data_IF_390284163206
#
_entry.id   IF_390284163206
#
_cell.length_a   1.000
_cell.length_b   1.000
_cell.length_c   1.000
_cell.angle_alpha   90.00
_cell.angle_beta   90.00
_cell.angle_gamma   90.00
#
_symmetry.space_group_name_H-M   'P 1'
#
loop_
_entity.id
_entity.type
_entity.pdbx_description
1 polymer ?
#
# COMPACT_ATOMS: atom_id res chain seq x y z
N UNK A 1 -7.14 3.84 29.97
CA UNK A 1 -6.41 2.72 29.44
C UNK A 1 -5.40 3.68 28.70
N UNK A 2 -4.55 3.26 28.40
CA UNK A 2 -3.42 3.50 27.38
C UNK A 2 -3.49 2.95 26.24
N UNK A 3 -3.07 4.00 25.05
CA UNK A 3 -3.63 3.63 23.46
C UNK A 3 -2.91 2.10 23.61
N UNK A 4 -1.77 1.44 24.15
CA UNK A 4 -1.05 0.28 23.45
C UNK A 4 -1.94 -0.98 24.58
N UNK A 5 -2.57 -0.58 25.43
CA UNK A 5 -3.48 -1.29 26.20
C UNK A 5 -5.05 -1.72 25.23
N UNK A 6 -5.50 -0.80 24.71
CA UNK A 6 -6.77 -0.59 23.71
C UNK A 6 -6.01 -1.68 22.50
N UNK A 7 -5.02 -1.64 22.08
CA UNK A 7 -4.67 -2.11 21.10
C UNK A 7 -4.20 -3.51 21.30
N UNK A 8 -3.96 -4.19 22.58
CA UNK A 8 -4.02 -5.41 22.96
C UNK A 8 -5.01 -6.10 22.94
N UNK A 9 -6.13 -5.17 23.09
CA UNK A 9 -7.75 -6.06 23.84
C UNK A 9 -8.20 -6.03 22.40
N UNK A 10 -8.01 -4.64 21.35
CA UNK A 10 -8.72 -4.98 20.07
C UNK A 10 -7.80 -6.69 19.17
N UNK A 11 -6.45 -6.83 19.31
CA UNK A 11 -6.11 -7.84 19.09
C UNK A 11 -6.52 -9.08 19.86
N UNK A 12 -6.49 -9.46 20.90
CA UNK A 12 -7.63 -10.45 22.02
C UNK A 12 -9.20 -10.41 21.05
N UNK A 13 -9.84 -9.34 20.90
CA UNK A 13 -10.92 -9.63 20.16
C UNK A 13 -10.96 -10.08 19.19
N UNK A 14 -10.06 -9.99 18.03
CA UNK A 14 -10.03 -10.63 16.70
C UNK A 14 -9.42 -11.77 16.56
N UNK A 15 -8.52 -12.31 17.78
CA UNK A 15 -7.95 -13.62 17.43
C UNK A 15 -8.85 -14.45 17.53
N UNK A 16 -10.13 -14.65 17.90
CA UNK A 16 -11.22 -15.86 18.16
C UNK A 16 -11.66 -16.06 16.44
N UNK A 17 -12.03 -14.82 15.75
CA UNK A 17 -12.76 -14.85 14.94
C UNK A 17 -11.49 -15.11 13.73
N UNK A 18 -10.59 -15.10 13.89
CA UNK A 18 -9.17 -15.28 12.87
C UNK A 18 -8.90 -16.97 13.19
N UNK A 19 -8.82 -17.54 14.43
CA UNK A 19 -8.81 -18.65 14.82
C UNK A 19 -10.21 -19.97 14.54
N UNK A 20 -11.36 -19.08 14.65
CA UNK A 20 -12.71 -20.03 14.35
C UNK A 20 -13.04 -20.12 12.90
N UNK A 21 -12.23 -19.13 11.94
CA UNK A 21 -11.83 -18.97 10.64
C UNK A 21 -11.18 -20.30 9.72
N UNK A 22 -10.09 -20.32 10.92
CA UNK A 22 -9.16 -21.84 10.25
C UNK A 22 -9.95 -22.88 10.82
N UNK A 23 -10.23 -23.05 12.11
CA UNK A 23 -11.17 -24.44 12.29
C UNK A 23 -12.34 -24.32 12.11
N UNK A 24 -12.94 -23.91 11.41
CA UNK A 24 -14.08 -24.10 10.44
C UNK A 24 -13.65 -24.61 8.79
N UNK A 25 -12.55 -24.11 8.76
CA UNK A 25 -11.94 -24.71 7.34
C UNK A 25 -11.54 -26.13 7.42
N UNK A 26 -10.94 -26.16 8.56
CA UNK A 26 -10.59 -27.86 8.97
C UNK A 26 -11.60 -28.58 9.13
N UNK A 27 -12.41 -28.06 10.12
CA UNK A 27 -13.32 -28.90 9.76
C UNK A 27 -14.19 -29.93 8.74
N UNK A 28 -14.67 -28.72 7.66
CA UNK A 28 -14.73 -28.74 6.37
C UNK A 28 -14.19 -29.65 5.83
N UNK A 29 -12.74 -29.92 5.65
CA UNK A 29 -12.26 -30.35 4.92
C UNK A 29 -11.78 -31.84 5.75
N UNK A 30 -12.84 -31.96 6.78
CA UNK A 30 -12.33 -33.71 7.57
C UNK A 30 -11.08 -34.18 8.44
N UNK A 31 -10.36 -32.36 8.40
CA UNK A 31 -8.92 -32.16 9.34
C UNK A 31 -9.54 -32.49 10.63
N UNK A 32 -8.52 -32.90 11.62
CA UNK A 32 -8.68 -32.85 13.03
C UNK A 32 -8.15 -31.74 13.45
N UNK A 33 -8.47 -30.92 14.53
CA UNK A 33 -8.83 -29.56 15.17
C UNK A 33 -7.37 -30.22 16.08
N UNK A 34 -6.16 -30.01 15.61
CA UNK A 34 -5.04 -30.66 15.94
C UNK A 34 -3.95 -29.31 16.12
N UNK A 35 -2.53 -29.39 16.52
CA UNK A 35 -1.66 -28.51 15.82
C UNK A 35 -0.97 -27.99 14.92
N UNK A 36 -1.43 -29.04 13.96
CA UNK A 36 -1.06 -29.33 12.63
C UNK A 36 -1.64 -28.00 11.67
N UNK A 37 -3.17 -27.78 12.23
CA UNK A 37 -4.70 -27.19 11.84
C UNK A 37 -4.76 -26.12 12.27
N UNK A 38 -4.09 -25.58 13.44
CA UNK A 38 -4.30 -24.52 13.72
C UNK A 38 -2.83 -23.91 14.49
N UNK A 39 -1.82 -24.45 14.18
CA UNK A 39 0.03 -23.68 13.90
C UNK A 39 -0.51 -23.08 13.74
N UNK A 40 -1.12 -22.71 12.41
CA UNK A 40 -0.99 -21.53 11.44
C UNK A 40 -1.79 -20.18 12.12
N UNK A 41 -3.02 -20.34 12.17
CA UNK A 41 -3.46 -18.76 12.99
C UNK A 41 -3.10 -18.84 14.29
N UNK A 42 -2.23 -19.51 14.91
CA UNK A 42 -1.36 -19.44 16.43
C UNK A 42 -0.63 -18.82 16.21
N UNK A 43 0.49 -18.81 15.27
CA UNK A 43 1.65 -18.29 14.53
C UNK A 43 1.29 -16.78 13.99
N UNK A 44 0.40 -16.94 13.52
CA UNK A 44 0.24 -15.33 12.86
C UNK A 44 -0.10 -14.40 14.06
N UNK A 45 -1.13 -14.86 14.88
CA UNK A 45 -1.37 -14.02 16.02
C UNK A 45 -0.06 -14.06 16.89
N UNK A 46 0.62 -14.76 16.95
CA UNK A 46 2.25 -14.85 18.62
C UNK A 46 2.31 -13.74 17.21
N UNK A 47 3.11 -13.50 15.94
CA UNK A 47 3.50 -12.79 15.32
C UNK A 47 3.15 -10.96 15.12
N UNK A 48 1.84 -11.10 15.14
CA UNK A 48 1.59 -9.96 15.73
C UNK A 48 1.33 -9.59 17.30
N UNK A 49 1.66 -10.46 18.50
CA UNK A 49 1.67 -10.12 19.51
C UNK A 49 3.12 -9.66 20.04
N UNK A 50 4.54 -9.93 19.10
CA UNK A 50 5.69 -9.59 18.97
C UNK A 50 5.53 -8.44 18.40
N UNK A 51 4.73 -8.09 17.13
CA UNK A 51 4.75 -7.10 16.70
C UNK A 51 3.95 -5.75 17.84
N UNK A 52 3.04 -5.89 18.39
CA UNK A 52 2.41 -5.24 19.51
C UNK A 52 3.65 -4.83 20.37
N UNK A 53 4.25 -5.82 20.96
CA UNK A 53 5.26 -5.31 22.01
C UNK A 53 6.55 -4.37 21.07
N UNK A 54 6.82 -4.77 19.89
CA UNK A 54 7.75 -3.55 19.51
C UNK A 54 6.94 -2.54 19.19
N UNK A 55 5.76 -2.27 18.81
CA UNK A 55 4.99 -1.24 18.24
C UNK A 55 4.91 -0.53 20.14
N UNK A 56 4.97 -0.96 20.84
CA UNK A 56 4.53 -0.38 22.36
C UNK A 56 5.99 0.20 22.67
N UNK A 57 6.91 -0.35 22.05
CA UNK A 57 8.56 -0.01 22.79
C UNK A 57 9.12 1.11 21.91
N UNK A 58 8.64 1.12 20.53
CA UNK A 58 9.49 1.88 19.40
C UNK A 58 8.40 2.68 19.09
N UNK A 59 7.24 2.98 18.87
CA UNK A 59 5.91 3.69 18.44
C UNK A 59 5.08 4.24 19.53
N UNK A 60 4.85 4.30 20.73
CA UNK A 60 3.75 4.26 21.75
C UNK A 60 2.20 5.10 21.29
N UNK A 61 2.96 6.15 20.38
CA UNK A 61 1.97 7.25 20.41
C UNK A 61 1.57 6.56 19.11
N UNK A 62 1.53 5.50 18.48
CA UNK A 62 1.19 4.79 17.43
C UNK A 62 -0.44 5.00 17.66
N UNK A 63 -1.36 4.70 16.36
CA UNK A 63 -2.86 4.60 16.41
C UNK A 63 -2.91 2.93 16.62
N UNK A 64 -4.11 2.44 17.98
CA UNK A 64 -4.12 1.28 18.83
C UNK A 64 -4.91 0.41 17.91
N UNK A 65 -5.75 1.41 16.12
CA UNK A 65 -6.70 0.60 15.44
C UNK A 65 -5.94 -0.21 14.55
N UNK A 66 -4.79 -0.02 13.94
CA UNK A 66 -3.82 -0.26 12.47
C UNK A 66 -3.20 -1.80 12.89
N UNK A 67 -2.70 -2.10 13.94
CA UNK A 67 -1.79 -3.41 13.74
C UNK A 67 -3.43 -4.31 13.75
N UNK A 68 -4.44 -4.32 14.77
CA UNK A 68 -5.58 -5.13 15.27
C UNK A 68 -6.55 -5.61 13.49
N UNK A 69 -6.60 -4.79 13.24
CA UNK A 69 -7.15 -4.25 11.87
C UNK A 69 -6.01 -5.22 10.78
N UNK A 70 -4.94 -5.11 10.67
CA UNK A 70 -3.77 -5.72 10.02
C UNK A 70 -4.04 -7.05 10.67
N UNK A 71 -3.90 -7.70 11.52
CA UNK A 71 -4.19 -9.17 11.92
C UNK A 71 -5.16 -9.72 11.19
N UNK A 72 -6.48 -9.23 11.31
CA UNK A 72 -7.91 -9.63 11.54
C UNK A 72 -7.19 -9.49 9.64
N UNK A 73 -7.49 -8.74 8.76
CA UNK A 73 -7.29 -8.92 7.04
C UNK A 73 -6.36 -9.84 6.75
N UNK A 74 -5.21 -10.19 7.12
CA UNK A 74 -4.15 -11.01 7.07
C UNK A 74 -4.80 -11.92 7.30
N UNK A 75 -5.34 -12.78 8.53
CA UNK A 75 -5.77 -13.91 9.48
C UNK A 75 -6.70 -14.48 8.20
N UNK A 76 -7.62 -13.71 7.70
CA UNK A 76 -9.22 -13.68 6.85
C UNK A 76 -8.33 -14.39 5.45
N UNK A 77 -7.43 -13.34 5.11
CA UNK A 77 -6.83 -13.58 3.52
C UNK A 77 -5.91 -14.76 4.04
N UNK A 78 -5.70 -15.30 4.66
CA UNK A 78 -4.38 -16.78 4.17
C UNK A 78 -5.44 -17.29 4.64
N UNK A 79 -7.02 -17.31 5.55
CA UNK A 79 -7.85 -18.33 5.45
C UNK A 79 -8.30 -18.70 4.08
N UNK A 80 -8.76 -17.67 3.27
CA UNK A 80 -9.19 -17.89 2.08
C UNK A 80 -8.21 -18.63 0.78
N UNK A 81 -6.86 -17.98 1.15
CA UNK A 81 -6.18 -18.60 0.48
C UNK A 81 -5.49 -20.15 0.71
N UNK A 82 -5.70 -20.69 1.95
CA UNK A 82 -5.27 -21.86 2.30
C UNK A 82 -6.19 -23.02 1.64
N UNK A 83 -7.89 -22.09 1.35
CA UNK A 83 -8.82 -22.97 0.69
C UNK A 83 -8.89 -23.05 -0.64
N UNK A 84 -8.99 -22.02 -1.31
CA UNK A 84 -8.32 -21.64 -2.76
C UNK A 84 -7.18 -22.42 -3.22
N UNK A 85 -6.03 -22.52 -2.38
CA UNK A 85 -4.72 -22.96 -3.30
C UNK A 85 -4.47 -24.50 -3.40
N UNK A 86 -5.14 -25.21 -3.21
CA UNK A 86 -5.33 -26.68 -3.41
C UNK A 86 -6.38 -27.28 -4.72
N UNK A 87 -6.91 -25.94 -5.53
CA UNK A 87 -7.17 -25.61 -6.48
C UNK A 87 -6.89 -25.09 -7.64
N UNK A 88 -5.86 -24.57 -6.98
CA UNK A 88 -4.91 -23.55 -8.15
C UNK A 88 -3.75 -23.98 -8.23
N UNK A 89 -3.10 -23.22 -9.64
CA UNK A 89 -1.58 -23.74 -9.94
C UNK A 89 -0.63 -23.72 -9.45
N UNK A 90 -0.85 -23.11 -8.08
CA UNK A 90 0.16 -23.00 -7.19
C UNK A 90 0.09 -23.32 -5.44
N UNK A 91 -0.01 -24.67 -5.42
CA UNK A 91 -0.46 -25.14 -3.71
C UNK A 91 0.13 -24.76 -2.66
N UNK A 92 1.45 -24.12 -3.22
CA UNK A 92 1.86 -23.60 -2.47
C UNK A 92 1.93 -22.12 -1.76
N UNK A 93 1.55 -21.60 -2.28
CA UNK A 93 0.38 -20.22 -2.31
C UNK A 93 0.25 -19.92 -0.97
N UNK A 94 -0.28 -20.81 -0.14
CA UNK A 94 -0.90 -20.31 0.97
C UNK A 94 0.37 -20.29 2.17
N UNK A 95 1.74 -21.20 2.08
CA UNK A 95 2.48 -21.00 2.80
C UNK A 95 3.56 -19.67 2.35
N UNK A 96 3.95 -19.91 1.25
CA UNK A 96 4.01 -18.10 0.79
C UNK A 96 3.60 -17.01 1.59
N UNK A 97 2.73 -17.05 1.83
CA UNK A 97 1.45 -15.98 1.86
C UNK A 97 2.15 -16.11 3.40
N UNK A 98 2.08 -16.81 4.14
CA UNK A 98 2.50 -17.00 5.51
C UNK A 98 4.13 -16.53 5.81
N UNK A 99 4.86 -16.61 4.75
CA UNK A 99 6.43 -16.23 5.16
C UNK A 99 6.23 -14.68 5.11
N UNK A 100 5.95 -14.24 3.81
CA UNK A 100 5.85 -13.11 3.53
C UNK A 100 4.80 -12.15 4.83
N UNK A 101 3.93 -12.85 4.67
CA UNK A 101 3.95 -12.15 6.79
C UNK A 101 4.39 -11.64 7.54
N UNK A 102 5.50 -12.90 7.83
CA UNK A 102 6.59 -13.13 9.15
C UNK A 102 7.92 -11.98 8.47
N UNK A 103 7.64 -12.17 7.22
CA UNK A 103 8.61 -10.87 6.71
C UNK A 103 8.32 -9.28 6.43
N UNK A 104 6.69 -9.30 6.49
CA UNK A 104 6.25 -7.89 6.62
C UNK A 104 6.57 -7.75 8.18
N UNK A 105 6.15 -8.63 8.84
CA UNK A 105 6.35 -7.86 10.40
C UNK A 105 7.43 -7.42 10.52
N UNK A 106 8.12 -8.39 10.33
CA UNK A 106 9.90 -7.86 10.75
C UNK A 106 10.59 -7.19 9.74
N UNK A 107 10.24 -6.21 8.98
CA UNK A 107 10.22 -5.21 8.19
C UNK A 107 9.58 -4.03 9.20
N UNK A 108 8.22 -4.10 9.36
CA UNK A 108 7.54 -3.01 9.99
C UNK A 108 8.60 -2.90 10.97
N UNK A 109 8.62 -3.83 11.74
CA UNK A 109 9.75 -3.59 13.36
C UNK A 109 10.98 -3.28 13.03
N UNK A 110 11.91 -3.09 12.00
CA UNK A 110 12.50 -2.80 11.23
C UNK A 110 12.53 -0.99 10.79
N UNK A 111 11.52 -1.01 10.18
CA UNK A 111 11.23 0.48 10.01
C UNK A 111 10.70 1.06 11.03
N UNK A 112 10.38 0.90 12.09
CA UNK A 112 10.36 1.57 13.17
C UNK A 112 11.30 1.78 13.97
N UNK A 113 12.06 0.67 14.34
CA UNK A 113 13.56 0.82 14.97
C UNK A 113 14.29 1.82 14.15
N UNK A 114 14.54 2.14 13.08
CA UNK A 114 15.73 2.42 12.02
C UNK A 114 14.88 4.13 11.80
N UNK A 115 13.65 4.00 10.98
CA UNK A 115 12.79 5.60 11.46
C UNK A 115 12.44 6.56 12.26
N UNK A 116 13.22 6.38 12.89
CA UNK A 116 12.30 7.38 14.26
C UNK A 116 12.34 8.88 14.20
N UNK A 117 13.19 9.45 13.18
CA UNK A 117 12.49 10.28 12.79
C UNK A 117 11.98 10.76 11.44
N UNK A 118 11.10 10.97 11.12
CA UNK A 118 10.30 10.79 9.62
C UNK A 118 10.74 12.06 9.08
N UNK A 119 10.79 13.11 9.57
CA UNK A 119 11.20 14.84 9.05
C UNK A 119 12.96 14.65 8.50
N UNK A 120 13.44 13.67 8.41
CA UNK A 120 14.53 13.22 7.87
C UNK A 120 14.42 12.76 6.66
N UNK A 121 13.40 12.02 6.49
CA UNK A 121 13.40 11.56 5.03
C UNK A 121 12.81 13.16 3.97
N UNK A 122 12.26 13.99 4.57
CA UNK A 122 11.52 15.26 3.42
C UNK A 122 13.24 15.57 3.22
N UNK A 123 14.24 15.91 4.13
CA UNK A 123 15.59 16.12 3.43
C UNK A 123 15.97 15.22 1.95
N UNK A 124 15.55 14.07 1.79
CA UNK A 124 15.71 13.19 0.47
C UNK A 124 14.67 13.17 -0.21
N UNK A 125 13.72 14.01 -0.59
CA UNK A 125 12.62 13.68 -0.91
C UNK A 125 13.00 13.40 -2.44
N UNK A 126 13.80 14.55 -2.86
CA UNK A 126 14.34 14.34 -4.75
C UNK A 126 14.92 13.21 -4.78
N UNK A 127 15.83 12.54 -4.01
CA UNK A 127 16.41 11.24 -4.13
C UNK A 127 15.17 10.23 -3.97
N UNK A 128 14.09 9.84 -3.40
CA UNK A 128 13.28 9.47 -2.77
C UNK A 128 12.16 9.22 -4.38
N UNK A 129 12.51 10.38 -5.03
CA UNK A 129 11.75 10.54 -6.25
C UNK A 129 11.93 9.85 -7.31
N UNK A 130 13.25 9.88 -7.35
CA UNK A 130 14.98 9.55 -8.11
C UNK A 130 13.91 7.67 -8.53
N UNK A 131 14.10 7.33 -7.09
CA UNK A 131 14.42 5.72 -6.68
C UNK A 131 13.00 5.10 -7.18
N UNK A 132 11.79 5.81 -6.58
CA UNK A 132 10.67 5.35 -6.79
C UNK A 132 10.08 5.34 -8.62
N UNK A 133 10.65 6.21 -9.31
CA UNK A 133 10.40 6.16 -10.52
C UNK A 133 11.24 5.10 -11.07
N UNK A 134 12.89 4.54 -10.42
CA UNK A 134 13.62 3.62 -11.04
C UNK A 134 13.05 1.89 -10.36
N UNK A 135 12.46 2.22 -9.42
CA UNK A 135 11.38 1.29 -8.94
C UNK A 135 9.96 0.91 -10.18
N UNK A 136 10.03 1.98 -10.58
CA UNK A 136 8.48 1.41 -11.44
C UNK A 136 8.85 1.37 -12.71
N UNK A 137 10.08 1.73 -13.21
CA UNK A 137 10.67 1.28 -14.63
C UNK A 137 11.25 -0.06 -14.60
N UNK A 138 11.67 -0.41 -13.39
CA UNK A 138 12.17 -1.71 -13.06
C UNK A 138 12.01 -3.46 -14.34
N UNK A 139 10.40 -3.04 -13.98
CA UNK A 139 9.51 -4.64 -14.76
C UNK A 139 9.48 -4.52 -15.98
N UNK A 140 9.84 -3.35 -16.28
CA UNK A 140 9.86 -2.82 -18.36
C UNK A 140 11.27 -3.04 -18.77
N UNK A 141 12.11 -3.56 -17.96
CA UNK A 141 13.68 -3.55 -18.19
C UNK A 141 13.31 -5.10 -18.47
N UNK A 142 13.69 -5.70 -19.87
CA UNK A 142 13.85 -7.09 -20.88
C UNK A 142 14.80 -8.13 -20.12
N UNK A 143 14.08 -9.21 -20.34
CA UNK A 143 15.17 -9.92 -19.38
C UNK A 143 14.86 -10.20 -18.08
N UNK A 144 13.99 -9.43 -16.87
CA UNK A 144 14.34 -9.13 -15.66
C UNK A 144 12.56 -9.11 -15.14
N UNK A 145 11.75 -8.29 -16.09
CA UNK A 145 10.04 -8.23 -15.64
C UNK A 145 9.79 -9.33 -16.53
N UNK A 146 8.24 -10.10 -15.98
CA UNK A 146 7.31 -11.10 -16.16
C UNK A 146 6.15 -10.29 -16.66
N UNK A 147 5.56 -10.77 -18.00
CA UNK A 147 4.46 -10.33 -18.24
C UNK A 147 2.99 -11.08 -17.61
N UNK A 148 2.74 -10.98 -16.85
CA UNK A 148 1.04 -11.76 -16.08
C UNK A 148 -0.12 -11.11 -16.33
N UNK A 149 -0.80 -11.80 -17.04
CA UNK A 149 -2.48 -10.90 -17.39
C UNK A 149 -2.38 -10.04 -18.61
N UNK A 150 -1.67 -10.02 -19.10
CA UNK A 150 -1.02 -8.67 -20.28
C UNK A 150 -0.56 -7.96 -19.28
N UNK A 151 0.05 -7.69 -18.21
CA UNK A 151 0.65 -6.20 -17.34
C UNK A 151 2.19 -6.97 -16.86
N UNK A 152 3.16 -5.94 -16.94
CA UNK A 152 4.67 -6.14 -16.99
C UNK A 152 4.84 -5.66 -15.59
N UNK A 153 4.76 -6.18 -14.84
CA UNK A 153 4.47 -5.25 -13.29
C UNK A 153 5.18 -6.46 -12.55
N UNK A 154 5.43 -7.09 -12.44
CA UNK A 154 6.45 -8.08 -11.61
C UNK A 154 8.11 -8.32 -12.01
N UNK A 155 8.57 -8.92 -10.74
CA UNK A 155 10.16 -8.87 -11.05
C UNK A 155 10.22 -10.30 -10.86
N UNK A 156 10.69 -10.96 -11.04
CA UNK A 156 11.56 -12.73 -10.79
C UNK A 156 12.67 -12.86 -10.54
N UNK A 157 13.29 -12.67 -9.09
CA UNK A 157 14.95 -13.27 -8.89
C UNK A 157 14.68 -14.17 -7.94
N UNK A 158 15.54 -15.39 -8.08
CA UNK A 158 15.85 -16.40 -7.07
C UNK A 158 14.38 -17.55 -7.22
N UNK A 159 13.65 -17.19 -7.64
CA UNK A 159 12.27 -18.14 -7.79
C UNK A 159 11.20 -17.38 -6.75
N UNK A 160 11.44 -16.07 -6.15
CA UNK A 160 10.72 -14.97 -5.50
C UNK A 160 10.00 -14.05 -6.75
N UNK A 161 8.90 -13.82 -6.22
CA UNK A 161 8.40 -13.03 -7.38
C UNK A 161 7.77 -12.14 -6.69
N UNK A 162 8.42 -10.79 -6.85
CA UNK A 162 7.46 -9.03 -5.97
C UNK A 162 7.25 -8.15 -7.29
N UNK A 163 6.51 -7.00 -6.59
CA UNK A 163 6.32 -6.35 -7.47
C UNK A 163 6.89 -5.13 -6.77
N UNK A 164 7.99 -4.37 -7.25
CA UNK A 164 8.46 -2.80 -7.22
C UNK A 164 7.38 -1.57 -6.86
N UNK A 165 6.42 -1.88 -7.96
CA UNK A 165 5.56 -0.87 -7.81
C UNK A 165 5.00 -0.60 -6.23
N UNK A 166 4.95 -2.16 -5.58
CA UNK A 166 4.60 -2.16 -4.01
C UNK A 166 5.42 -0.76 -3.68
N UNK A 167 6.42 -0.88 -3.60
CA UNK A 167 7.72 -0.35 -2.70
C UNK A 167 7.46 0.88 -3.32
N UNK A 168 7.68 0.85 -4.67
CA UNK A 168 7.20 2.27 -5.27
C UNK A 168 6.49 3.59 -5.16
N UNK A 169 5.06 3.20 -4.33
CA UNK A 169 3.99 3.49 -3.91
C UNK A 169 4.34 4.29 -2.56
N UNK A 170 5.06 3.25 -1.70
CA UNK A 170 5.68 4.09 -0.71
C UNK A 170 6.28 5.30 -0.50
N UNK A 171 7.27 4.53 -1.45
CA UNK A 171 8.47 6.12 -1.63
C UNK A 171 8.05 7.63 -2.07
N UNK A 172 7.22 7.35 -3.34
CA UNK A 172 6.30 8.46 -3.79
C UNK A 172 5.71 8.94 -2.71
N UNK A 173 4.86 8.50 -2.09
CA UNK A 173 3.90 8.63 -1.06
C UNK A 173 5.05 9.56 0.15
N UNK A 174 6.41 9.13 0.55
CA UNK A 174 7.33 9.70 1.38
C UNK A 174 7.34 11.45 0.54
N UNK A 175 7.86 11.19 -0.64
CA UNK A 175 8.15 12.29 -1.51
C UNK A 175 7.05 13.29 -1.62
N UNK A 176 5.87 12.90 -1.91
CA UNK A 176 4.53 14.04 -1.73
C UNK A 176 4.45 14.44 -0.37
N UNK A 177 4.60 13.48 0.70
CA UNK A 177 4.01 14.20 1.92
C UNK A 177 5.57 15.27 2.32
N UNK A 178 6.84 14.83 1.90
CA UNK A 178 8.18 15.88 2.28
C UNK A 178 8.18 16.73 1.28
N UNK A 179 7.71 17.45 0.27
CA UNK A 179 7.27 18.15 -1.09
C UNK A 179 6.47 19.27 -0.17
N UNK A 180 4.83 18.18 0.05
CA UNK A 180 3.85 18.97 1.08
C UNK A 180 4.26 19.29 1.70
N UNK A 181 4.49 19.00 2.84
CA UNK A 181 4.57 20.04 4.01
C UNK A 181 5.51 21.02 3.74
N UNK A 182 6.98 21.09 2.83
CA UNK A 182 7.61 21.96 2.89
C UNK A 182 7.34 23.28 1.95
N UNK A 183 6.08 23.28 1.08
CA UNK A 183 5.73 23.92 0.10
C UNK A 183 4.05 24.38 0.68
N UNK A 184 3.34 24.19 1.59
CA UNK A 184 2.23 23.95 2.39
C UNK A 184 1.89 25.46 2.13
N UNK A 185 2.33 26.57 2.61
CA UNK A 185 1.72 27.74 2.38
C UNK A 185 1.39 28.35 1.17
N UNK A 186 2.91 27.89 0.22
CA UNK A 186 2.65 28.60 -1.51
C UNK A 186 0.99 27.95 -1.87
N UNK A 187 0.95 26.59 -1.86
CA UNK A 187 0.60 25.87 -2.55
C UNK A 187 -1.29 25.97 -1.82
N UNK A 188 -1.35 26.42 -0.81
CA UNK A 188 -2.53 27.00 0.09
C UNK A 188 -2.96 28.33 -0.60
N UNK A 189 -1.67 29.10 -1.11
CA UNK A 189 -2.36 31.01 -1.49
C UNK A 189 -2.48 30.63 -3.05
N UNK A 190 -3.64 30.96 -4.14
CA UNK A 190 -3.87 31.04 -5.32
C UNK A 190 -3.87 32.46 -5.49
N UNK A 191 -2.76 32.57 -6.40
CA UNK A 191 -1.27 34.15 -6.87
C UNK A 191 -2.30 34.38 -8.27
N UNK A 192 -2.71 33.30 -9.12
CA UNK A 192 -2.36 33.20 -10.55
C UNK A 192 -3.85 33.88 -10.48
N UNK A 193 -4.41 34.89 -11.70
CA UNK A 193 -5.75 34.73 -12.12
C UNK A 193 -5.54 34.63 -13.63
N UNK A 194 -6.79 33.36 -14.11
CA UNK A 194 -6.94 33.08 -15.14
C UNK A 194 -8.79 33.53 -15.22
N UNK A 195 -9.23 34.62 -15.85
CA UNK A 195 -10.44 34.66 -16.05
C UNK A 195 -10.89 35.02 -14.71
N UNK A 196 -12.38 34.19 -14.09
CA UNK A 196 -13.04 34.44 -12.72
C UNK A 196 -12.42 33.46 -12.12
N UNK A 197 -11.29 32.49 -12.66
CA UNK A 197 -10.56 31.41 -11.64
C UNK A 197 -9.29 31.71 -11.08
N UNK A 198 -9.18 31.47 -9.84
CA UNK A 198 -7.80 31.76 -8.95
C UNK A 198 -7.43 30.32 -9.28
N UNK A 199 -6.01 29.75 -9.12
CA UNK A 199 -5.27 29.46 -9.29
C UNK A 199 -4.00 29.11 -8.41
N UNK A 200 -3.19 28.28 -7.71
CA UNK A 200 -2.33 28.00 -7.12
C UNK A 200 -1.06 28.29 -8.03
N UNK A 201 0.39 28.75 -7.03
CA UNK A 201 1.68 29.30 -8.29
C UNK A 201 2.14 28.02 -9.16
N UNK A 202 2.05 27.86 -10.48
CA UNK A 202 2.53 26.58 -11.24
C UNK A 202 3.97 26.47 -11.14
N UNK A 203 4.86 27.28 -10.58
CA UNK A 203 6.13 26.96 -10.42
C UNK A 203 6.38 26.10 -9.26
N UNK A 204 5.38 26.06 -7.98
CA UNK A 204 4.86 25.38 -6.93
C UNK A 204 4.73 23.96 -7.16
N UNK A 205 3.28 24.11 -7.87
CA UNK A 205 2.84 23.12 -8.69
C UNK A 205 4.02 21.85 -9.11
N UNK A 206 4.64 22.84 -10.44
CA UNK A 206 5.24 22.04 -11.98
C UNK A 206 5.72 20.87 -11.04
N UNK A 207 7.05 20.69 -9.85
CA UNK A 207 7.52 19.80 -9.80
C UNK A 207 7.11 18.04 -9.05
N UNK A 208 5.73 18.85 -8.15
CA UNK A 208 4.73 17.87 -7.96
C UNK A 208 4.53 16.76 -9.01
N UNK A 209 3.90 17.89 -10.02
CA UNK A 209 3.01 17.65 -11.06
C UNK A 209 3.84 16.38 -12.02
N UNK A 210 5.10 16.83 -12.55
CA UNK A 210 5.75 16.36 -13.12
C UNK A 210 5.97 14.66 -12.47
N UNK A 211 6.51 14.71 -10.92
CA UNK A 211 6.92 13.77 -10.27
C UNK A 211 6.01 12.95 -10.59
N UNK A 212 4.43 13.27 -9.88
CA UNK A 212 3.17 12.19 -10.08
C UNK A 212 3.12 12.11 -11.79
N UNK A 213 3.23 13.04 -12.48
CA UNK A 213 2.55 12.70 -13.95
C UNK A 213 3.67 11.48 -14.01
N UNK A 214 5.35 11.74 -14.17
CA UNK A 214 5.62 10.45 -14.33
C UNK A 214 5.67 8.91 -14.35
N UNK A 215 5.40 9.08 -12.60
CA UNK A 215 4.67 7.76 -12.01
C UNK A 215 3.30 7.44 -12.66
N UNK A 216 2.21 8.50 -12.72
CA UNK A 216 1.07 8.20 -13.35
C UNK A 216 1.25 7.32 -14.75
N UNK A 217 2.15 7.94 -15.37
CA UNK A 217 2.22 7.55 -17.54
C UNK A 217 3.30 6.29 -17.28
N UNK A 218 4.20 5.81 -16.36
CA UNK A 218 4.98 4.47 -16.40
C UNK A 218 3.48 3.33 -15.81
N UNK A 219 3.02 3.75 -14.74
CA UNK A 219 1.54 2.86 -14.43
C UNK A 219 0.78 2.84 -15.48
N UNK A 220 0.56 3.59 -16.43
CA UNK A 220 -0.80 3.46 -17.50
C UNK A 220 0.01 2.54 -18.38
N UNK A 221 1.71 2.78 -18.29
CA UNK A 221 1.76 2.42 -19.97
C UNK A 221 2.22 0.44 -19.30
N UNK A 222 2.38 0.09 -17.78
CA UNK A 222 2.07 -1.41 -17.40
C UNK A 222 1.02 -1.71 -17.40
N UNK A 223 0.00 -1.28 -18.11
CA UNK A 223 -1.56 -1.47 -18.18
C UNK A 223 -2.19 -1.80 -16.90
N UNK A 224 -1.87 -1.33 -15.16
CA UNK A 224 -2.28 -1.26 -14.27
C UNK A 224 -2.93 -0.26 -13.60
N UNK A 225 -4.28 -0.55 -14.62
CA UNK A 225 -5.06 0.76 -13.83
C UNK A 225 -5.80 0.67 -12.42
N UNK A 226 -5.59 -0.46 -11.80
CA UNK A 226 -6.04 -0.17 -10.09
C UNK A 226 -4.95 0.89 -9.76
N UNK A 227 -3.34 0.09 -10.17
CA UNK A 227 -2.31 1.06 -9.05
C UNK A 227 -2.48 2.19 -9.69
N UNK A 228 -2.39 2.91 -10.97
CA UNK A 228 -3.11 3.94 -11.56
C UNK A 228 -3.90 5.34 -10.62
N UNK A 229 -5.35 4.32 -10.40
CA UNK A 229 -6.20 4.81 -9.30
C UNK A 229 -6.21 5.08 -7.67
N UNK A 230 -5.46 4.12 -7.64
CA UNK A 230 -4.39 4.17 -6.22
C UNK A 230 -3.16 5.68 -6.10
N UNK A 231 -2.70 5.40 -6.90
CA UNK A 231 -1.59 6.74 -6.87
C UNK A 231 -2.52 8.04 -7.51
N UNK A 232 -3.40 8.00 -8.01
CA UNK A 232 -3.91 9.61 -8.21
C UNK A 232 -4.82 9.56 -6.66
N UNK A 233 -5.74 8.87 -6.13
CA UNK A 233 -6.24 9.11 -5.64
C UNK A 233 -5.36 9.48 -4.46
N UNK A 234 -4.45 8.83 -3.67
CA UNK A 234 -3.25 9.08 -2.55
C UNK A 234 -2.93 10.70 -3.15
N UNK A 235 -2.53 11.23 -4.04
CA UNK A 235 -2.19 12.15 -4.38
C UNK A 235 -3.11 13.53 -4.18
N UNK A 236 -4.13 13.37 -5.00
CA UNK A 236 -5.49 13.87 -4.28
C UNK A 236 -5.74 14.25 -3.52
N UNK A 237 -6.08 13.23 -2.82
CA UNK A 237 -6.17 13.43 -0.82
C UNK A 237 -5.11 14.09 -0.44
N UNK A 238 -3.56 13.24 -0.53
CA UNK A 238 -2.38 14.26 0.32
C UNK A 238 -2.67 15.93 0.01
N UNK A 239 -2.73 15.94 -0.98
CA UNK A 239 -2.55 16.88 -1.89
C UNK A 239 -3.88 18.21 -0.98
N UNK A 240 -4.99 17.74 -0.87
CA UNK A 240 -6.10 18.46 -0.19
C UNK A 240 -5.82 18.49 1.01
N UNK A 241 -5.51 17.79 1.59
CA UNK A 241 -5.37 17.53 3.34
C UNK A 241 -3.80 18.80 3.76
N UNK A 242 -2.82 18.79 2.92
CA UNK A 242 -2.08 20.08 3.32
C UNK A 242 -2.57 20.68 2.72
N UNK A 243 -3.49 21.02 1.75
CA UNK A 243 -3.68 22.74 1.47
C UNK A 243 -5.15 22.97 2.22
N UNK A 244 -5.99 22.27 2.13
CA UNK A 244 -7.35 22.67 2.99
C UNK A 244 -8.53 22.89 1.77
N UNK A 245 -7.66 22.63 0.71
CA UNK A 245 -9.01 23.59 -0.84
C UNK A 245 -9.11 22.68 -1.08
N UNK A 246 -10.75 22.91 -1.00
CA UNK A 246 -11.78 21.48 -2.12
C UNK A 246 -11.59 21.99 -2.98
N UNK A 247 -11.20 22.85 -4.23
CA UNK A 247 -10.71 22.90 -5.47
C UNK A 247 -10.31 21.74 -6.07
N UNK A 248 -9.07 21.24 -5.46
CA UNK A 248 -8.22 20.41 -5.69
C UNK A 248 -8.83 19.22 -6.05
N UNK A 249 -10.16 18.69 -5.15
CA UNK A 249 -10.40 17.59 -4.88
C UNK A 249 -11.76 17.82 -6.10
N UNK A 250 -12.26 19.02 -6.41
CA UNK A 250 -13.48 18.92 -7.08
C UNK A 250 -12.86 18.94 -8.69
N UNK A 251 -11.78 19.02 -9.17
CA UNK A 251 -11.01 19.03 -10.32
C UNK A 251 -10.13 17.72 -10.20
N UNK A 252 -9.68 16.83 -9.57
CA UNK A 252 -9.23 15.50 -9.58
C UNK A 252 -10.16 14.70 -9.57
N UNK A 253 -11.46 14.88 -8.73
CA UNK A 253 -12.96 14.07 -8.97
C UNK A 253 -13.09 13.86 -10.39
N UNK A 254 -12.99 15.42 -10.80
CA UNK A 254 -13.28 15.37 -12.54
C UNK A 254 -12.56 14.56 -13.11
N UNK A 255 -11.45 14.71 -13.05
CA UNK A 255 -10.07 13.50 -14.37
C UNK A 255 -10.13 12.67 -13.90
N UNK A 256 -10.11 12.17 -12.61
CA UNK A 256 -10.73 10.10 -12.46
C UNK A 256 -11.83 10.15 -13.31
N UNK A 257 -13.42 10.89 -13.41
CA UNK A 257 -14.48 10.26 -14.17
C UNK A 257 -14.17 10.53 -15.78
N UNK A 258 -13.21 11.71 -16.41
CA UNK A 258 -12.73 11.97 -17.73
C UNK A 258 -11.98 11.06 -17.76
N UNK A 259 -10.51 10.21 -17.49
CA UNK A 259 -9.74 9.38 -17.24
C UNK A 259 -10.12 7.75 -17.43
N UNK A 260 -11.20 8.00 -16.32
CA UNK A 260 -12.01 6.38 -16.45
C UNK A 260 -12.96 6.09 -17.46
N UNK A 261 -13.30 7.56 -18.03
CA UNK A 261 -14.35 7.34 -19.42
C UNK A 261 -13.41 6.96 -20.76
N UNK A 262 -12.52 7.98 -20.78
CA UNK A 262 -11.35 7.53 -21.27
C UNK A 262 -10.54 6.19 -21.68
N UNK A 263 -10.25 5.66 -20.22
CA UNK A 263 -9.92 4.39 -19.62
C UNK A 263 -10.64 2.84 -20.89
N UNK A 264 -12.31 3.27 -20.67
CA UNK A 264 -13.35 2.23 -21.15
C UNK A 264 -13.51 2.28 -22.42
N UNK A 265 -12.62 3.18 -23.22
CA UNK A 265 -13.17 3.09 -25.05
C UNK A 265 -11.41 2.54 -25.23
N UNK A 266 -10.10 2.90 -24.31
CA UNK A 266 -8.56 2.83 -24.87
C UNK A 266 -8.23 1.48 -24.38
N UNK A 267 -9.13 0.44 -23.49
CA UNK A 267 -8.81 -0.68 -22.96
C UNK A 267 -9.55 -1.64 -23.11
N UNK A 268 -9.58 -2.77 -23.78
CA UNK A 268 -10.78 -4.14 -24.07
C UNK A 268 -10.61 -4.43 -22.94
N UNK A 269 -9.89 -4.72 -22.16
CA UNK A 269 -10.34 -5.50 -20.88
C UNK A 269 -10.94 -4.61 -19.52
N UNK A 270 -11.12 -3.31 -19.84
CA UNK A 270 -11.83 -2.57 -18.70
C UNK A 270 -13.55 -2.88 -19.50
N UNK A 271 -13.34 -2.88 -20.67
CA UNK A 271 -15.16 -3.64 -21.06
C UNK A 271 -15.70 -4.39 -21.21
N UNK A 272 -14.91 -5.89 -20.90
CA UNK A 272 -15.09 -7.32 -20.34
C UNK A 272 -15.36 -7.10 -18.89
#
# INVERSE_FOLDING_TARGET
MTRRNIELILLLIASPLVILMFAMLAINEGQALDMQTLGVPIGIFGAFVVAHIATRILAPEADPAILPISFALSGIGIAFITRVAPFSDSPNMAINQVVWLFLGVVLMIAVMAFLRNPDRLANYKYTLAIVGVILLLSPMIPGIGQEIYGSRIWLHVGGFSFQPGEIAKIIIVLFLAGYLAQNREMLSVFTWHVGPFRLPDIRTLLPLLLMWGVAMLIVVFEKDLGSALVFFLVFLVMLYVATGKKFYLVIGLGLVAIGGVGAYFAFDHVQT
#
